data_IF_459528149035
#
_entry.id   IF_459528149035
#
_cell.length_a   1.000
_cell.length_b   1.000
_cell.length_c   1.000
_cell.angle_alpha   90.00
_cell.angle_beta   90.00
_cell.angle_gamma   90.00
#
_symmetry.space_group_name_H-M   'P 1'
#
loop_
_entity.id
_entity.type
_entity.pdbx_description
1 polymer ?
#
# COMPACT_ATOMS: atom_id res chain seq x y z
N UNK A 1 8.75 24.58 34.33
CA UNK A 1 10.23 23.68 33.85
C UNK A 1 9.87 22.80 34.58
N UNK A 2 9.11 21.40 33.33
CA UNK A 2 9.77 19.82 33.83
C UNK A 2 9.43 19.56 32.62
N UNK A 3 10.77 19.55 31.62
CA UNK A 3 10.98 18.68 30.39
C UNK A 3 10.93 17.19 30.95
N UNK A 4 9.69 16.36 30.80
CA UNK A 4 9.86 15.20 30.66
C UNK A 4 10.26 14.50 29.59
N UNK A 5 11.89 13.85 30.27
CA UNK A 5 12.74 13.51 29.37
C UNK A 5 11.71 12.13 28.88
N UNK A 6 11.21 12.25 27.48
CA UNK A 6 10.53 10.66 27.25
C UNK A 6 11.75 9.49 27.09
N UNK A 7 12.13 8.72 28.15
CA UNK A 7 12.42 7.40 27.66
C UNK A 7 12.38 7.32 26.13
N UNK A 8 13.45 7.55 25.48
CA UNK A 8 13.10 6.52 24.31
C UNK A 8 13.56 5.08 24.43
N UNK A 9 12.07 4.70 24.57
CA UNK A 9 12.11 3.01 24.38
C UNK A 9 12.51 2.53 23.17
N UNK A 10 13.90 1.33 23.29
CA UNK A 10 14.60 1.17 22.54
C UNK A 10 13.82 0.47 21.03
N UNK A 11 14.18 0.03 19.97
CA UNK A 11 13.24 -0.60 18.94
C UNK A 11 12.97 -1.25 19.40
N UNK A 12 11.66 -1.40 19.02
CA UNK A 12 10.45 -2.60 19.40
C UNK A 12 10.89 -3.96 17.74
N UNK A 13 11.39 -4.95 18.98
CA UNK A 13 11.20 -6.51 17.90
C UNK A 13 10.36 -6.76 16.90
N UNK A 14 10.15 -6.80 15.39
CA UNK A 14 9.73 -7.24 14.86
C UNK A 14 9.81 -8.71 13.72
N UNK A 15 9.27 -9.65 14.60
CA UNK A 15 9.47 -11.33 14.06
C UNK A 15 8.80 -11.07 12.50
N UNK A 16 10.00 -11.42 11.65
CA UNK A 16 9.15 -11.89 10.29
C UNK A 16 9.49 -13.48 9.75
N UNK A 17 8.70 -13.64 8.84
CA UNK A 17 9.28 -15.06 8.62
C UNK A 17 8.64 -15.46 6.71
N UNK A 18 9.30 -14.38 6.72
CA UNK A 18 8.95 -13.86 4.33
C UNK A 18 10.54 -13.57 4.18
N UNK A 19 11.51 -13.94 3.26
CA UNK A 19 12.34 -13.51 2.80
C UNK A 19 12.92 -11.87 2.33
N UNK A 20 11.20 -11.66 1.96
CA UNK A 20 11.16 -9.91 1.52
C UNK A 20 12.12 -9.35 2.67
N UNK A 21 11.49 -9.46 3.79
CA UNK A 21 11.65 -8.52 5.08
C UNK A 21 13.45 -8.63 5.59
N UNK A 22 13.69 -9.61 5.20
CA UNK A 22 15.53 -10.22 5.37
C UNK A 22 16.37 -9.30 4.23
N UNK A 23 16.01 -9.55 2.95
CA UNK A 23 17.16 -9.56 2.23
C UNK A 23 17.01 -7.66 1.60
N UNK A 24 16.04 -7.02 1.25
CA UNK A 24 15.57 -5.83 0.86
C UNK A 24 16.36 -4.58 2.15
N UNK A 25 17.48 -4.50 2.03
CA UNK A 25 17.92 -3.30 3.19
C UNK A 25 16.79 -1.93 3.30
N UNK A 26 16.80 -1.95 2.28
CA UNK A 26 15.73 -0.29 2.11
C UNK A 26 14.58 -0.96 3.15
N UNK A 27 13.88 -1.79 2.84
CA UNK A 27 12.74 -2.01 3.56
C UNK A 27 12.92 -2.28 5.37
N UNK A 28 13.92 -2.75 5.35
CA UNK A 28 14.73 -2.72 7.29
C UNK A 28 15.11 -1.48 7.45
N UNK A 29 15.83 -0.63 6.53
CA UNK A 29 16.01 0.47 7.27
C UNK A 29 14.46 1.59 7.33
N UNK A 30 13.61 1.08 6.51
CA UNK A 30 12.20 2.36 7.22
C UNK A 30 11.63 1.72 8.46
N UNK A 31 11.51 0.44 8.37
CA UNK A 31 11.45 -0.46 9.50
C UNK A 31 11.98 0.43 10.74
N UNK A 32 13.35 0.37 10.69
CA UNK A 32 14.32 0.87 12.12
C UNK A 32 14.30 2.14 11.78
N UNK A 33 13.29 3.12 10.84
CA UNK A 33 13.16 4.51 11.35
C UNK A 33 11.86 4.65 12.04
N UNK A 34 10.91 3.25 11.40
CA UNK A 34 9.58 4.10 12.28
C UNK A 34 9.62 3.19 13.66
N UNK A 35 10.66 2.46 14.29
CA UNK A 35 11.09 2.53 15.28
C UNK A 35 11.29 1.11 15.36
N UNK A 36 11.02 0.36 14.59
CA UNK A 36 10.70 -1.64 14.43
C UNK A 36 12.75 -2.21 14.09
N UNK A 37 12.60 -3.50 15.12
CA UNK A 37 13.95 -3.74 14.16
C UNK A 37 13.55 -5.52 13.90
N UNK A 38 13.55 -5.36 12.62
CA UNK A 38 13.14 -6.65 12.09
C UNK A 38 14.46 -7.73 12.82
N UNK A 39 13.93 -9.09 13.43
CA UNK A 39 14.12 -9.69 13.60
C UNK A 39 13.53 -11.38 13.16
N UNK A 40 14.45 -12.17 13.59
CA UNK A 40 13.76 -13.76 13.05
C UNK A 40 13.94 -14.71 14.35
N UNK A 41 12.93 -15.84 14.50
CA UNK A 41 12.57 -16.40 15.41
C UNK A 41 11.57 -16.10 16.59
N UNK A 42 11.48 -17.12 17.62
CA UNK A 42 9.67 -16.74 17.94
C UNK A 42 9.43 -15.41 18.71
N UNK A 43 8.56 -14.98 18.82
CA UNK A 43 8.14 -13.22 19.34
C UNK A 43 7.84 -14.08 20.98
N UNK A 44 7.53 -13.31 21.98
CA UNK A 44 7.04 -13.21 23.35
C UNK A 44 5.70 -12.81 23.46
N UNK A 45 5.01 -13.52 24.19
CA UNK A 45 3.56 -12.97 24.18
C UNK A 45 3.51 -11.42 24.48
N UNK A 46 2.75 -10.51 23.72
CA UNK A 46 2.54 -9.40 23.48
C UNK A 46 3.57 -8.59 22.32
N UNK A 47 4.64 -9.75 22.27
CA UNK A 47 5.88 -9.32 21.11
C UNK A 47 4.57 -8.53 19.45
N UNK A 48 5.47 -8.34 18.56
CA UNK A 48 5.37 -8.58 16.64
C UNK A 48 5.66 -9.05 16.07
N UNK A 49 4.63 -9.76 15.19
CA UNK A 49 5.06 -10.34 14.36
C UNK A 49 4.56 -9.86 12.61
N UNK A 50 5.58 -9.16 11.91
CA UNK A 50 5.52 -8.44 10.47
C UNK A 50 4.88 -9.49 9.63
N UNK A 51 4.28 -8.98 9.01
CA UNK A 51 3.53 -9.38 7.56
C UNK A 51 3.70 -8.53 6.26
N UNK A 52 3.59 -9.03 5.24
CA UNK A 52 3.51 -8.04 3.90
C UNK A 52 1.89 -8.55 3.70
N UNK A 53 1.17 -7.52 4.05
CA UNK A 53 -0.19 -6.85 3.64
C UNK A 53 -0.43 -8.59 3.42
N UNK A 54 -1.70 -8.43 2.42
CA UNK A 54 -2.40 -10.30 2.19
C UNK A 54 -1.87 -11.08 0.92
N UNK A 55 -0.16 -10.71 1.58
CA UNK A 55 0.61 -11.70 0.34
C UNK A 55 0.61 -12.94 0.79
N UNK A 56 0.80 -14.13 0.12
CA UNK A 56 0.87 -15.61 -0.48
C UNK A 56 1.48 -16.09 1.46
N UNK A 57 3.02 -15.61 1.56
CA UNK A 57 3.33 -15.57 2.63
C UNK A 57 2.24 -14.99 4.35
N UNK A 58 1.87 -14.18 4.24
CA UNK A 58 0.86 -13.73 5.84
C UNK A 58 0.34 -14.40 6.42
N UNK A 59 -0.29 -15.36 5.87
CA UNK A 59 -1.08 -16.51 6.78
C UNK A 59 0.25 -17.35 8.01
N UNK A 60 1.22 -17.55 7.54
CA UNK A 60 2.58 -18.03 8.19
C UNK A 60 2.46 -17.38 9.26
N UNK A 61 2.88 -15.75 9.20
CA UNK A 61 3.35 -14.93 9.97
C UNK A 61 1.79 -14.55 10.88
N UNK A 62 0.56 -14.88 10.63
CA UNK A 62 -0.47 -14.75 11.39
C UNK A 62 -0.78 -15.45 12.35
N UNK A 63 -0.41 -17.33 11.79
CA UNK A 63 -0.72 -18.23 12.24
C UNK A 63 0.32 -18.28 13.71
N UNK A 64 1.63 -17.84 13.50
CA UNK A 64 2.45 -17.75 14.64
C UNK A 64 1.88 -16.75 15.54
N UNK A 65 1.57 -15.82 14.92
CA UNK A 65 1.06 -14.51 15.89
C UNK A 65 0.12 -14.80 17.13
N UNK A 66 -1.11 -16.15 16.35
CA UNK A 66 -1.93 -16.74 17.01
C UNK A 66 -1.90 -17.20 18.10
N UNK A 67 -0.62 -18.05 17.84
CA UNK A 67 0.36 -19.49 18.74
C UNK A 67 0.97 -18.72 19.84
N UNK A 68 1.08 -17.49 20.01
CA UNK A 68 2.17 -16.82 20.97
C UNK A 68 1.41 -15.60 21.00
N UNK A 69 0.46 -15.16 20.46
CA UNK A 69 -0.24 -14.05 21.56
C UNK A 69 0.43 -12.22 21.51
N UNK A 70 1.16 -13.15 20.27
CA UNK A 70 1.83 -11.25 19.28
C UNK A 70 0.61 -10.77 18.88
N UNK A 71 0.89 -9.55 18.63
CA UNK A 71 0.36 -8.68 17.24
C UNK A 71 0.67 -8.82 16.17
N UNK A 72 0.00 -8.82 15.38
CA UNK A 72 0.28 -8.71 13.79
C UNK A 72 0.98 -7.05 13.55
N UNK A 73 1.58 -6.94 12.75
CA UNK A 73 1.91 -5.59 11.75
C UNK A 73 1.95 -5.83 10.51
N UNK A 74 0.78 -5.45 9.94
CA UNK A 74 1.01 -5.11 8.45
C UNK A 74 2.10 -4.50 7.48
N UNK A 75 3.15 -4.68 6.43
CA UNK A 75 3.27 -3.70 5.49
C UNK A 75 3.22 -3.42 4.55
N UNK A 76 2.67 -2.81 3.70
CA UNK A 76 2.08 -2.89 2.57
C UNK A 76 3.17 -1.18 1.61
N UNK A 77 3.36 -1.56 0.46
CA UNK A 77 3.92 -0.57 -0.64
C UNK A 77 2.84 1.13 -0.04
N UNK A 78 3.93 2.10 0.10
CA UNK A 78 2.82 3.38 0.25
C UNK A 78 2.40 3.99 -1.11
N UNK A 79 2.09 5.09 -1.16
CA UNK A 79 1.46 5.83 -2.07
C UNK A 79 2.29 6.16 -3.25
N UNK A 80 3.42 6.55 -3.00
CA UNK A 80 5.10 6.69 -3.75
C UNK A 80 5.25 5.20 -3.57
N UNK A 81 6.16 4.81 -4.74
CA UNK A 81 6.80 3.45 -4.34
C UNK A 81 7.89 3.46 -5.84
N UNK A 82 7.88 3.63 -6.21
CA UNK A 82 9.28 3.44 -7.55
C UNK A 82 9.16 3.95 -8.65
N UNK A 83 9.74 3.70 -9.37
CA UNK A 83 9.91 4.08 -11.14
C UNK A 83 9.11 3.11 -11.76
N UNK A 84 9.56 1.94 -12.01
CA UNK A 84 8.39 0.76 -12.34
C UNK A 84 7.91 -0.15 -11.27
N UNK A 85 6.89 -0.72 -11.43
CA UNK A 85 6.29 -1.79 -10.41
C UNK A 85 7.76 -2.42 -10.25
N UNK A 86 7.20 -3.19 -8.71
CA UNK A 86 8.64 -4.18 -8.10
C UNK A 86 9.08 -5.59 -9.25
N UNK A 87 7.96 -6.16 -9.46
CA UNK A 87 7.84 -7.43 -11.07
C UNK A 87 8.43 -7.12 -12.29
N UNK A 88 8.98 -5.75 -12.37
CA UNK A 88 9.03 -4.81 -13.62
C UNK A 88 10.69 -4.55 -13.37
N UNK A 89 11.08 -4.67 -11.96
CA UNK A 89 12.65 -4.04 -12.37
C UNK A 89 12.31 -2.81 -11.05
N UNK A 90 11.23 -2.72 -10.60
CA UNK A 90 11.22 -1.02 -10.12
C UNK A 90 12.10 -1.60 -8.21
N UNK A 91 12.99 -2.59 -8.50
CA UNK A 91 13.62 -2.02 -7.08
C UNK A 91 12.83 -2.11 -6.00
N UNK A 92 13.30 -1.82 -4.84
CA UNK A 92 12.38 -1.92 -3.52
C UNK A 92 11.71 -0.65 -3.21
N UNK A 93 10.56 -0.56 -2.75
CA UNK A 93 10.07 0.37 -2.51
C UNK A 93 10.76 2.03 -2.03
N UNK A 94 10.60 3.14 -2.13
CA UNK A 94 11.02 4.19 -1.51
C UNK A 94 10.26 4.78 -0.06
N UNK A 95 8.78 4.03 0.19
CA UNK A 95 7.98 4.24 1.23
C UNK A 95 7.15 3.09 1.71
N UNK A 96 6.89 2.68 2.76
CA UNK A 96 5.51 1.87 3.74
C UNK A 96 4.59 2.66 4.31
N UNK A 97 3.94 1.66 3.98
CA UNK A 97 2.39 1.66 4.84
C UNK A 97 2.58 0.74 6.39
N UNK A 98 2.46 0.98 7.39
CA UNK A 98 2.75 -0.03 8.42
C UNK A 98 1.44 0.21 9.43
N UNK A 99 0.70 -0.78 9.39
CA UNK A 99 -0.87 -0.89 9.95
C UNK A 99 -0.77 -2.21 11.07
N UNK A 100 -0.99 -1.73 12.17
CA UNK A 100 -1.36 -2.66 13.31
C UNK A 100 -2.70 -3.26 13.58
N UNK A 101 -3.83 -2.64 12.69
CA UNK A 101 -5.23 -3.33 12.43
C UNK A 101 -5.85 -3.94 11.45
N UNK A 102 -5.29 -3.55 10.41
CA UNK A 102 -6.13 -4.10 8.86
C UNK A 102 -4.50 -3.73 7.83
N UNK A 103 -5.30 -3.51 6.86
CA UNK A 103 -4.59 -3.01 5.55
C UNK A 103 -5.35 -2.41 5.01
N UNK A 104 -5.13 -1.08 4.92
CA UNK A 104 -5.98 -0.21 3.99
C UNK A 104 -6.98 -0.71 2.51
N UNK A 105 -6.75 -1.17 2.01
CA UNK A 105 -7.78 -1.93 1.03
C UNK A 105 -8.54 -3.30 1.01
N UNK A 106 -8.45 -3.30 2.64
CA UNK A 106 -9.50 -5.06 2.39
C UNK A 106 -10.64 -4.26 3.38
N UNK A 107 -11.71 -4.00 2.67
CA UNK A 107 -12.79 -3.58 3.38
C UNK A 107 -13.81 -4.30 4.49
N UNK A 108 -13.26 -5.35 5.06
CA UNK A 108 -13.28 -6.17 5.59
C UNK A 108 -13.24 -6.11 7.42
N UNK A 109 -12.24 -5.28 7.51
CA UNK A 109 -12.23 -5.03 8.91
C UNK A 109 -10.98 -3.19 8.84
N UNK A 110 -11.26 -2.28 9.60
CA UNK A 110 -10.87 -0.86 9.58
C UNK A 110 -9.31 -1.30 9.53
N UNK A 111 -8.76 0.00 8.92
CA UNK A 111 -7.46 -0.21 9.24
C UNK A 111 -6.51 1.47 9.60
N UNK A 112 -5.90 1.13 10.61
CA UNK A 112 -5.02 2.28 11.04
C UNK A 112 -5.11 3.68 10.31
N UNK A 113 -5.22 3.50 8.81
CA UNK A 113 -5.49 4.85 8.20
C UNK A 113 -6.48 5.37 7.95
N UNK A 114 -7.59 4.32 7.94
CA UNK A 114 -9.01 4.86 7.74
C UNK A 114 -9.58 5.30 9.10
N UNK A 115 -9.04 4.32 10.15
CA UNK A 115 -9.57 5.43 11.87
C UNK A 115 -9.15 6.72 11.86
N UNK A 116 -7.69 6.54 11.47
CA UNK A 116 -6.85 7.70 11.86
C UNK A 116 -7.68 9.01 11.01
N UNK A 117 -8.23 8.58 9.34
CA UNK A 117 -8.97 9.71 8.39
C UNK A 117 -10.58 9.65 9.59
N UNK A 118 -11.19 9.28 9.94
CA UNK A 118 -12.53 9.09 10.81
C UNK A 118 -12.14 10.16 12.06
N UNK A 119 -11.51 9.43 12.84
CA UNK A 119 -11.28 9.92 14.32
C UNK A 119 -9.83 11.20 14.54
N UNK A 120 -8.95 11.50 13.51
CA UNK A 120 -8.08 12.48 13.69
C UNK A 120 -8.90 14.03 13.18
N UNK A 121 -8.31 14.70 14.05
CA UNK A 121 -9.01 16.01 14.39
C UNK A 121 -8.85 17.01 12.45
N UNK A 122 -7.14 16.51 12.06
CA UNK A 122 -6.56 17.01 10.86
C UNK A 122 -6.66 18.29 11.09
N UNK A 123 -6.07 19.38 12.71
CA UNK A 123 -5.83 20.41 12.80
C UNK A 123 -4.11 21.09 12.75
N UNK A 124 -3.39 20.14 12.90
CA UNK A 124 -2.23 20.69 12.89
C UNK A 124 -2.05 21.83 11.52
N UNK A 125 -1.84 23.08 11.70
CA UNK A 125 -1.34 23.71 10.69
C UNK A 125 0.06 23.66 9.94
N UNK A 126 0.80 23.41 10.76
CA UNK A 126 2.48 23.07 10.48
C UNK A 126 2.27 21.68 9.58
N UNK A 127 1.43 20.70 10.10
CA UNK A 127 1.19 18.97 9.13
C UNK A 127 0.73 19.67 7.96
N UNK A 128 -0.41 20.16 7.89
CA UNK A 128 -1.28 20.66 6.89
C UNK A 128 -0.53 21.25 6.04
N UNK A 129 0.06 21.91 6.53
CA UNK A 129 0.83 23.04 5.84
C UNK A 129 2.01 22.18 4.34
N UNK A 130 2.48 21.24 5.26
CA UNK A 130 3.37 20.37 4.68
C UNK A 130 3.22 18.98 3.94
N UNK A 131 1.77 18.85 4.26
CA UNK A 131 0.79 18.07 3.12
C UNK A 131 0.57 18.63 1.92
N UNK A 132 0.15 20.03 1.94
CA UNK A 132 -0.49 20.90 0.87
C UNK A 132 0.97 21.02 0.01
N UNK A 133 2.39 21.47 0.45
CA UNK A 133 3.23 21.59 -0.33
C UNK A 133 3.43 19.99 -0.80
N UNK A 134 3.32 19.42 -0.35
CA UNK A 134 3.52 17.64 -0.51
C UNK A 134 3.06 17.72 -1.78
N UNK A 135 1.99 17.53 -1.68
CA UNK A 135 0.57 17.78 -2.82
C UNK A 135 0.83 18.74 -3.91
N UNK A 136 1.75 19.63 -4.06
CA UNK A 136 2.03 20.33 -4.75
C UNK A 136 3.16 20.22 -5.33
N UNK A 137 3.93 19.47 -4.76
CA UNK A 137 5.29 19.19 -5.16
C UNK A 137 4.99 17.64 -6.27
N UNK A 138 4.17 16.84 -6.06
CA UNK A 138 3.86 14.99 -6.77
C UNK A 138 3.29 16.04 -8.10
N UNK A 139 2.51 17.05 -7.93
CA UNK A 139 1.68 17.63 -9.23
C UNK A 139 2.53 18.05 -10.21
N UNK A 140 3.36 18.88 -9.33
CA UNK A 140 4.22 19.70 -10.65
C UNK A 140 5.37 18.72 -11.05
N UNK A 141 5.84 17.74 -10.63
CA UNK A 141 6.56 16.61 -10.52
C UNK A 141 6.37 15.38 -11.36
N UNK A 142 4.59 15.27 -11.55
CA UNK A 142 3.79 14.70 -12.22
C UNK A 142 4.15 12.68 -11.65
N UNK A 143 4.87 12.83 -10.21
CA UNK A 143 4.74 11.73 -9.40
C UNK A 143 3.68 10.82 -9.40
N UNK A 144 3.72 9.50 -9.46
CA UNK A 144 2.05 8.78 -9.08
C UNK A 144 2.90 7.61 -8.49
N UNK A 145 1.90 6.30 -7.47
CA UNK A 145 2.71 5.25 -7.31
C UNK A 145 4.17 4.53 -8.65
N UNK A 146 3.92 4.66 -9.46
CA UNK A 146 4.67 4.66 -10.43
C UNK A 146 4.65 5.21 -11.71
N UNK A 147 5.85 5.78 -11.71
CA UNK A 147 6.46 7.07 -11.99
C UNK A 147 7.60 6.49 -14.01
N UNK A 148 6.92 5.42 -14.57
CA UNK A 148 7.67 5.51 -15.36
C UNK A 148 6.89 5.64 -17.03
N UNK A 149 5.60 6.36 -16.30
CA UNK A 149 5.02 6.96 -17.69
C UNK A 149 5.67 8.45 -18.56
N UNK A 150 4.95 8.18 -19.67
CA UNK A 150 5.19 9.33 -20.26
C UNK A 150 5.02 10.29 -19.81
N UNK A 151 5.32 11.66 -19.19
CA UNK A 151 5.05 12.97 -18.99
C UNK A 151 3.88 13.68 -20.27
N UNK A 152 4.77 13.60 -21.63
CA UNK A 152 4.29 13.94 -23.07
C UNK A 152 3.48 13.72 -23.90
N UNK A 153 2.78 12.09 -23.00
CA UNK A 153 1.52 11.11 -23.86
C UNK A 153 0.61 12.10 -23.26
N UNK A 154 0.15 12.59 -24.43
CA UNK A 154 -1.29 13.27 -24.85
C UNK A 154 -2.48 12.78 -23.95
N UNK A 155 -3.06 13.06 -23.25
CA UNK A 155 -4.72 12.49 -22.64
C UNK A 155 -5.88 12.62 -23.86
N UNK A 156 -6.18 11.45 -23.65
CA UNK A 156 -6.93 11.42 -24.50
C UNK A 156 -8.49 12.45 -24.59
N UNK A 157 -8.73 12.93 -25.35
CA UNK A 157 -9.85 14.61 -25.40
C UNK A 157 -10.89 14.16 -24.79
N UNK A 158 -11.45 15.18 -24.05
CA UNK A 158 -12.53 15.34 -22.77
C UNK A 158 -13.97 14.53 -23.26
N UNK A 159 -14.45 14.02 -22.38
CA UNK A 159 -15.66 13.27 -22.73
C UNK A 159 -16.25 11.98 -23.14
N UNK A 160 -14.55 11.16 -22.39
CA UNK A 160 -14.82 9.92 -22.20
C UNK A 160 -15.52 9.64 -20.87
N UNK A 161 -15.80 8.01 -20.74
CA UNK A 161 -16.12 7.13 -19.77
C UNK A 161 -14.36 6.71 -19.02
N UNK A 162 -13.94 6.63 -18.15
CA UNK A 162 -12.61 6.01 -18.04
C UNK A 162 -12.86 4.60 -17.16
N UNK A 163 -12.54 3.23 -17.59
CA UNK A 163 -12.62 2.48 -16.63
C UNK A 163 -11.37 1.88 -16.45
N UNK A 164 -10.85 1.89 -15.47
CA UNK A 164 -9.52 1.41 -15.02
C UNK A 164 -10.04 0.04 -14.19
N UNK A 165 -8.85 -0.95 -14.97
CA UNK A 165 -8.45 -1.76 -14.61
C UNK A 165 -7.72 -2.55 -13.71
N UNK A 166 -7.70 -3.53 -13.22
CA UNK A 166 -6.35 -4.00 -12.18
C UNK A 166 -6.24 -5.91 -12.21
N UNK A 167 -4.98 -5.38 -11.91
CA UNK A 167 -4.56 -7.40 -12.53
C UNK A 167 -6.01 -8.52 -11.69
N UNK A 168 -6.21 -9.57 -12.14
CA UNK A 168 -7.13 -10.16 -11.70
C UNK A 168 -6.87 -10.87 -10.57
N UNK A 169 -5.37 -11.48 -10.10
CA UNK A 169 -5.08 -11.65 -8.85
C UNK A 169 -4.43 -10.86 -8.06
N UNK A 170 -4.57 -9.91 -7.93
CA UNK A 170 -4.40 -8.45 -6.57
C UNK A 170 -5.25 -9.12 -5.25
N UNK A 171 -4.11 -8.73 -4.43
CA UNK A 171 -4.62 -8.74 -3.29
C UNK A 171 -5.94 -8.04 -2.53
N UNK A 172 -5.56 -6.97 -3.47
CA UNK A 172 -7.35 -5.79 -3.24
C UNK A 172 -8.51 -6.16 -3.90
N UNK A 173 -7.93 -6.97 -5.28
CA UNK A 173 -9.24 -7.52 -5.97
C UNK A 173 -9.78 -8.61 -5.43
N UNK A 174 -8.99 -9.30 -4.46
CA UNK A 174 -9.59 -10.46 -3.90
C UNK A 174 -10.55 -10.27 -2.62
N UNK A 175 -10.06 -8.57 -1.78
CA UNK A 175 -10.56 -8.46 -0.66
C UNK A 175 -11.40 -7.34 -0.51
N UNK A 176 -12.02 -7.04 -2.20
CA UNK A 176 -13.02 -6.56 -2.97
C UNK A 176 -13.92 -7.35 -3.10
N UNK A 177 -14.12 -8.74 -3.40
CA UNK A 177 -14.67 -9.89 -3.41
C UNK A 177 -14.84 -9.71 -5.12
N UNK A 178 -13.76 -9.09 -6.39
CA UNK A 178 -14.14 -9.12 -7.05
C UNK A 178 -12.68 -9.86 -7.64
N UNK A 179 -13.14 -9.85 -9.43
CA UNK A 179 -11.72 -10.89 -10.17
C UNK A 179 -12.24 -10.48 -11.84
N UNK A 180 -12.05 -11.24 -12.75
CA UNK A 180 -12.02 -11.28 -14.34
C UNK A 180 -13.34 -11.20 -14.75
N UNK A 181 -14.52 -11.70 -13.97
CA UNK A 181 -15.98 -11.73 -14.21
C UNK A 181 -16.55 -10.33 -14.24
N UNK A 182 -16.11 -9.50 -13.17
CA UNK A 182 -16.69 -7.99 -12.58
C UNK A 182 -16.03 -6.95 -13.59
N UNK A 183 -14.59 -7.24 -13.75
CA UNK A 183 -14.12 -6.29 -14.88
C UNK A 183 -15.08 -6.52 -16.13
N UNK A 184 -15.39 -7.41 -16.48
CA UNK A 184 -16.02 -7.64 -17.69
C UNK A 184 -16.95 -7.25 -17.68
N UNK A 185 -17.59 -6.91 -16.28
CA UNK A 185 -19.23 -6.83 -16.21
C UNK A 185 -19.38 -5.20 -16.11
N UNK A 186 -18.18 -4.75 -15.32
CA UNK A 186 -17.66 -3.18 -15.11
C UNK A 186 -17.77 -2.35 -16.20
N UNK A 187 -17.27 -3.26 -17.32
CA UNK A 187 -17.40 -2.67 -18.49
C UNK A 187 -18.66 -2.46 -19.94
N UNK A 188 -19.05 -3.49 -19.09
CA UNK A 188 -20.72 -3.90 -19.92
C UNK A 188 -21.33 -2.49 -19.57
N UNK A 189 -21.37 -2.69 -18.19
CA UNK A 189 -22.05 -1.64 -17.52
C UNK A 189 -21.91 -0.13 -18.02
N UNK A 190 -20.62 -0.03 -17.93
CA UNK A 190 -20.11 1.25 -18.36
C UNK A 190 -20.48 1.71 -20.28
N UNK A 191 -20.50 0.75 -20.78
CA UNK A 191 -21.18 0.83 -22.07
C UNK A 191 -22.47 1.06 -22.26
N UNK A 192 -23.34 0.31 -21.41
CA UNK A 192 -24.68 0.73 -21.33
C UNK A 192 -25.37 1.83 -20.69
N UNK A 193 -24.57 2.10 -20.03
CA UNK A 193 -25.08 3.97 -19.18
C UNK A 193 -24.81 4.92 -19.72
N UNK A 194 -23.47 4.44 -20.88
CA UNK A 194 -23.28 5.79 -21.48
C UNK A 194 -22.99 5.14 -22.93
N UNK A 195 -24.26 5.26 -24.10
CA UNK A 195 -23.96 4.67 -25.01
C UNK A 195 -23.44 5.24 -26.05
N UNK A 196 -23.00 6.59 -25.98
CA UNK A 196 -22.48 7.45 -27.04
C UNK A 196 -21.58 8.27 -26.51
N UNK A 197 -20.52 7.66 -25.21
CA UNK A 197 -19.48 8.25 -24.97
C UNK A 197 -18.82 7.07 -25.25
N UNK A 198 -17.58 7.97 -25.57
CA UNK A 198 -16.11 6.91 -25.87
C UNK A 198 -15.99 6.26 -24.51
N UNK A 199 -15.95 5.01 -24.36
CA UNK A 199 -15.06 4.00 -22.80
C UNK A 199 -13.61 3.92 -23.56
N UNK A 200 -12.66 4.25 -22.71
CA UNK A 200 -10.80 4.26 -22.39
C UNK A 200 -10.95 3.68 -20.94
N UNK A 201 -10.36 2.31 -21.48
CA UNK A 201 -9.58 1.84 -20.50
C UNK A 201 -8.27 1.62 -20.53
N UNK A 202 -8.04 1.99 -18.75
CA UNK A 202 -6.79 2.67 -18.46
C UNK A 202 -6.38 1.09 -17.83
N UNK A 203 -5.18 -0.21 -17.93
CA UNK A 203 -5.15 -0.91 -17.64
C UNK A 203 -3.68 -0.91 -16.86
N UNK A 204 -3.85 -1.78 -15.86
CA UNK A 204 -2.59 -1.86 -14.80
C UNK A 204 -1.32 -2.23 -15.63
N UNK A 205 -0.24 -1.43 -14.74
CA UNK A 205 1.46 -0.99 -15.33
C UNK A 205 1.63 -2.49 -15.76
N UNK A 206 1.69 -3.66 -14.59
CA UNK A 206 2.05 -4.83 -15.17
C UNK A 206 1.19 -6.05 -16.19
N UNK A 207 0.13 -5.43 -16.31
CA UNK A 207 -0.76 -6.37 -17.17
C UNK A 207 -0.06 -5.49 -18.76
N UNK A 208 -0.31 -4.00 -18.86
CA UNK A 208 0.28 -3.34 -20.08
C UNK A 208 1.64 -3.89 -20.40
N UNK A 209 2.59 -4.22 -19.57
CA UNK A 209 4.17 -4.76 -19.86
C UNK A 209 4.19 -6.29 -19.62
N UNK A 210 3.05 -6.67 -19.97
CA UNK A 210 3.02 -8.69 -19.51
C UNK A 210 3.51 -9.49 -18.83
N UNK A 211 3.65 -8.59 -17.41
CA UNK A 211 4.18 -9.27 -16.37
C UNK A 211 3.36 -10.11 -15.17
N UNK A 212 1.80 -9.58 -15.63
CA UNK A 212 0.74 -9.61 -15.30
C UNK A 212 -0.26 -9.82 -15.75
N UNK A 213 -1.39 -10.67 -15.75
CA UNK A 213 -2.40 -10.57 -16.74
C UNK A 213 -3.91 -10.43 -15.56
#
# INVERSE_FOLDING_TARGET
MTEAEGERAGPRPLHVYSGGFLTQGRVRRILALAGYEVTVGRPREGGLVGVWGMSPTAPRGEWIAGRTGAGVVRVEDAFLRSVLPGRAGGGPPIGLMIDRTGVHFDGRAPSDLETLLRTHPLDDAPLLARARAGIARLRRSDLSKYSAHDPDAAAPPPGYVLVVDQTAEDASVRAAGAGRARFREMLAEARAAHPRARIVVKAHPETALGVRA
#
